data_IF_183458554012
#
_entry.id   IF_183458554012
#
_cell.length_a   1.000
_cell.length_b   1.000
_cell.length_c   1.000
_cell.angle_alpha   90.00
_cell.angle_beta   90.00
_cell.angle_gamma   90.00
#
_symmetry.space_group_name_H-M   'P 1'
#
loop_
_entity.id
_entity.type
_entity.pdbx_description
1 polymer ?
#
# COMPACT_ATOMS: atom_id res chain seq x y z
N UNK A 1 0.93 20.15 5.35
CA UNK A 1 2.19 19.10 5.08
C UNK A 1 3.26 18.91 6.24
N UNK A 2 4.17 20.33 5.91
CA UNK A 2 5.57 19.76 7.14
C UNK A 2 5.38 20.22 8.23
N UNK A 3 4.49 20.67 8.84
CA UNK A 3 4.54 20.22 10.07
C UNK A 3 3.70 19.14 10.98
N UNK A 4 3.22 18.39 10.12
CA UNK A 4 2.92 16.63 9.97
C UNK A 4 4.26 15.60 9.60
N UNK A 5 4.70 15.81 9.46
CA UNK A 5 6.35 15.34 9.06
C UNK A 5 6.86 15.03 10.04
N UNK A 6 7.71 13.84 10.87
CA UNK A 6 8.65 13.65 11.36
C UNK A 6 9.65 14.34 11.87
N UNK A 7 10.63 14.51 12.73
CA UNK A 7 11.82 15.40 13.10
C UNK A 7 12.69 14.97 11.84
N UNK A 8 13.02 13.54 11.46
CA UNK A 8 14.28 13.48 10.45
C UNK A 8 13.81 14.07 9.39
N UNK A 9 12.71 14.78 8.97
CA UNK A 9 12.21 15.24 7.27
C UNK A 9 13.09 16.90 8.00
N UNK A 10 13.95 17.73 8.85
CA UNK A 10 14.33 18.40 8.87
C UNK A 10 15.97 18.00 8.75
N UNK A 11 16.53 17.02 8.62
CA UNK A 11 17.57 16.22 8.86
C UNK A 11 18.57 16.63 7.08
N UNK A 12 19.42 16.97 7.05
CA UNK A 12 20.13 16.45 5.43
C UNK A 12 20.10 15.18 5.20
N UNK A 13 20.09 15.10 3.42
CA UNK A 13 20.05 13.55 3.39
C UNK A 13 21.20 13.22 2.89
N UNK A 14 21.85 12.23 3.60
CA UNK A 14 23.28 11.97 3.86
C UNK A 14 23.51 10.83 2.69
N UNK A 15 24.89 9.73 2.52
CA UNK A 15 25.09 9.13 1.44
C UNK A 15 24.15 7.73 1.51
N UNK A 16 23.41 7.42 2.46
CA UNK A 16 23.00 6.16 3.20
C UNK A 16 21.87 6.77 4.16
N UNK A 17 21.17 6.00 4.06
CA UNK A 17 19.88 6.01 5.11
C UNK A 17 20.61 5.72 7.06
N UNK A 18 20.12 6.52 7.65
CA UNK A 18 20.71 6.41 9.31
C UNK A 18 19.96 5.16 9.73
N UNK A 19 18.69 5.51 9.22
CA UNK A 19 17.49 4.57 9.56
C UNK A 19 17.02 3.71 8.18
N UNK A 20 17.49 2.70 7.92
CA UNK A 20 16.65 2.58 6.39
C UNK A 20 15.21 2.10 6.55
N UNK A 21 14.36 2.34 5.87
CA UNK A 21 12.69 2.76 5.91
C UNK A 21 12.08 1.52 5.19
N UNK A 22 11.14 0.56 5.19
CA UNK A 22 10.98 -0.21 4.86
C UNK A 22 9.39 0.60 3.18
N UNK A 23 9.43 1.66 3.68
CA UNK A 23 8.15 2.77 3.02
C UNK A 23 8.79 2.89 1.44
N UNK A 24 10.46 2.97 1.19
CA UNK A 24 10.63 3.13 0.25
C UNK A 24 11.97 1.43 -0.08
N UNK A 25 11.97 0.92 -1.34
CA UNK A 25 12.81 -0.23 -1.30
C UNK A 25 14.72 0.75 -1.70
N UNK A 26 14.72 1.40 -1.45
CA UNK A 26 16.66 2.01 -1.31
C UNK A 26 16.30 2.79 0.02
N UNK A 27 15.58 2.42 0.92
CA UNK A 27 15.17 2.60 2.02
C UNK A 27 15.09 4.35 2.72
N UNK A 28 14.75 4.91 1.68
CA UNK A 28 14.34 6.26 2.14
C UNK A 28 12.91 6.14 2.94
N UNK A 29 12.72 7.51 3.69
CA UNK A 29 11.91 7.29 4.63
C UNK A 29 10.05 7.96 3.93
N UNK A 30 10.13 7.81 2.67
CA UNK A 30 9.24 8.26 2.10
C UNK A 30 9.01 7.77 0.46
N UNK A 31 7.78 8.07 0.03
CA UNK A 31 7.36 7.47 -1.37
C UNK A 31 6.17 8.46 -1.73
N UNK A 32 6.00 8.72 -2.69
CA UNK A 32 4.67 9.65 -3.31
C UNK A 32 4.02 8.53 -4.41
N UNK A 33 2.57 8.86 -4.21
CA UNK A 33 1.76 8.08 -4.86
C UNK A 33 0.60 8.79 -5.42
N UNK A 34 -0.01 8.52 -6.80
CA UNK A 34 -0.76 9.33 -7.36
C UNK A 34 -1.90 8.23 -8.12
N UNK A 35 -3.58 8.62 -7.00
CA UNK A 35 -4.75 7.70 -7.75
C UNK A 35 -5.44 8.64 -8.95
N UNK A 36 -5.49 7.79 -9.44
CA UNK A 36 -5.82 8.08 -11.50
C UNK A 36 -7.36 8.61 -11.24
N UNK A 37 -8.31 8.15 -10.18
CA UNK A 37 -10.01 7.44 -10.42
C UNK A 37 -10.38 9.27 -10.21
N UNK A 38 -11.81 9.22 -11.35
CA UNK A 38 -12.66 10.42 -11.20
C UNK A 38 -12.24 11.69 -11.31
N UNK A 39 -11.30 11.58 -12.58
CA UNK A 39 -10.70 12.88 -13.12
C UNK A 39 -10.03 13.48 -12.57
N UNK A 40 -9.92 13.92 -11.04
CA UNK A 40 -8.86 14.62 -10.13
C UNK A 40 -8.22 13.49 -9.52
N UNK A 41 -6.53 13.57 -9.67
CA UNK A 41 -5.72 12.90 -9.15
C UNK A 41 -5.50 12.99 -7.81
N UNK A 42 -5.84 11.94 -6.92
CA UNK A 42 -5.23 12.07 -5.44
C UNK A 42 -3.94 11.77 -5.17
N UNK A 43 -2.87 12.82 -4.73
CA UNK A 43 -1.65 12.65 -4.66
C UNK A 43 -1.65 12.55 -3.13
N UNK A 44 -0.81 11.82 -2.99
CA UNK A 44 0.02 10.80 -1.33
C UNK A 44 1.26 11.31 -1.40
N UNK A 45 1.41 11.17 -0.03
CA UNK A 45 2.48 11.27 0.70
C UNK A 45 2.68 10.12 2.03
N UNK A 46 3.66 9.13 1.34
CA UNK A 46 3.69 7.87 2.78
C UNK A 46 5.20 8.41 3.24
N UNK A 47 5.21 8.13 4.53
CA UNK A 47 6.65 8.04 5.27
C UNK A 47 6.67 7.72 6.73
N UNK A 48 7.62 7.17 7.19
CA UNK A 48 8.19 6.24 7.91
C UNK A 48 7.86 7.53 9.28
N UNK A 49 8.18 6.97 10.37
CA UNK A 49 7.99 7.74 11.89
C UNK A 49 9.26 7.23 12.34
N UNK A 50 9.88 6.46 11.81
CA UNK A 50 11.34 6.11 12.26
C UNK A 50 11.41 5.65 13.75
N UNK A 51 10.44 5.76 14.38
CA UNK A 51 10.13 5.48 15.70
C UNK A 51 9.80 7.46 16.56
N UNK A 52 9.72 8.21 15.14
CA UNK A 52 9.13 9.66 16.07
C UNK A 52 7.91 8.97 16.10
N UNK A 53 7.29 10.13 16.98
CA UNK A 53 5.61 10.29 17.38
C UNK A 53 5.45 11.25 16.18
N UNK A 54 4.47 11.19 15.63
CA UNK A 54 3.87 12.15 14.52
C UNK A 54 2.25 12.93 15.35
N UNK A 55 2.21 13.87 14.63
CA UNK A 55 1.04 14.75 15.77
C UNK A 55 0.63 14.92 14.05
N UNK A 56 -0.82 14.95 14.74
CA UNK A 56 -1.76 14.95 13.22
C UNK A 56 -2.27 16.78 13.44
N UNK A 57 -1.98 17.93 12.50
CA UNK A 57 -2.60 19.12 12.57
C UNK A 57 -3.77 18.83 12.72
N UNK A 58 -5.08 19.75 13.45
CA UNK A 58 -6.19 20.31 13.55
C UNK A 58 -7.33 19.39 13.84
N UNK A 59 -7.53 18.41 14.43
CA UNK A 59 -8.59 17.78 14.57
C UNK A 59 -8.98 17.51 16.12
N UNK A 60 -8.83 18.30 16.92
CA UNK A 60 -9.48 17.93 18.50
C UNK A 60 -9.53 16.48 18.96
N UNK A 61 -8.74 15.59 18.75
CA UNK A 61 -8.53 14.60 19.19
C UNK A 61 -10.06 13.65 18.84
N UNK A 62 -10.78 13.71 17.67
CA UNK A 62 -11.80 12.55 16.73
C UNK A 62 -10.89 11.91 16.05
N UNK A 63 -10.22 12.33 15.09
CA UNK A 63 -9.76 11.40 13.98
C UNK A 63 -8.31 10.77 14.83
N UNK A 64 -8.19 10.31 15.92
CA UNK A 64 -7.01 9.62 16.69
C UNK A 64 -7.64 8.53 16.99
N UNK A 65 -8.94 8.59 17.72
CA UNK A 65 -9.70 7.51 18.69
C UNK A 65 -9.79 5.86 17.96
N UNK A 66 -9.52 5.98 16.51
CA UNK A 66 -9.49 4.33 15.81
C UNK A 66 -7.98 3.98 15.64
N UNK A 67 -7.05 4.99 15.81
CA UNK A 67 -5.83 4.60 16.41
C UNK A 67 -5.64 4.19 17.64
N UNK A 68 -6.28 4.92 18.22
CA UNK A 68 -5.82 4.85 19.67
C UNK A 68 -6.50 3.39 19.96
N UNK A 69 -7.41 2.75 19.59
CA UNK A 69 -7.72 1.22 19.62
C UNK A 69 -7.04 0.56 19.34
N UNK A 70 -6.59 0.22 18.56
CA UNK A 70 -5.73 -0.38 18.07
C UNK A 70 -4.24 -0.29 17.85
N UNK A 71 -3.56 1.35 18.43
CA UNK A 71 -2.28 1.08 18.24
C UNK A 71 -1.56 0.33 19.38
N UNK A 72 -1.97 0.17 20.82
CA UNK A 72 -1.62 -0.82 21.69
C UNK A 72 -1.20 -2.13 21.36
N UNK A 73 -2.35 -2.70 20.06
CA UNK A 73 -2.04 -4.22 19.83
C UNK A 73 -0.88 -3.99 18.44
N UNK A 74 -0.04 -3.03 18.12
CA UNK A 74 0.95 -3.36 17.72
C UNK A 74 2.12 -2.73 18.40
N UNK A 75 1.90 -2.05 19.58
CA UNK A 75 3.15 -1.66 20.25
C UNK A 75 3.61 -3.15 21.28
N UNK A 76 5.25 -2.68 21.67
CA UNK A 76 5.40 -3.91 22.69
C UNK A 76 5.09 -4.28 23.65
N UNK A 77 4.49 -5.77 24.19
CA UNK A 77 3.97 -5.97 25.28
C UNK A 77 4.96 -7.42 25.74
N UNK A 78 4.39 -8.44 26.57
CA UNK A 78 5.02 -9.59 27.11
C UNK A 78 4.61 -10.50 26.25
N UNK A 79 5.25 -11.49 25.41
CA UNK A 79 5.27 -12.20 24.73
C UNK A 79 4.71 -11.49 22.97
N UNK A 80 4.85 -10.33 22.71
CA UNK A 80 5.27 -9.97 21.34
C UNK A 80 6.97 -9.92 20.92
N UNK A 81 7.10 -10.00 19.84
CA UNK A 81 8.50 -10.15 19.11
C UNK A 81 9.27 -8.67 19.44
N UNK A 82 8.80 -7.54 18.85
CA UNK A 82 9.27 -6.18 18.94
C UNK A 82 8.25 -5.41 18.36
N UNK A 83 8.45 -3.95 18.96
CA UNK A 83 7.22 -2.89 18.15
C UNK A 83 7.16 -3.14 16.68
N UNK A 84 5.92 -2.93 15.83
CA UNK A 84 5.48 -2.78 14.70
C UNK A 84 6.48 -1.65 14.21
N UNK A 85 7.37 -1.78 13.25
CA UNK A 85 7.53 -0.14 12.52
C UNK A 85 5.72 0.32 11.79
N UNK A 86 5.99 2.25 11.97
CA UNK A 86 4.81 2.51 11.52
C UNK A 86 4.98 3.46 10.38
N UNK A 87 4.53 3.94 9.46
CA UNK A 87 4.28 4.70 8.77
C UNK A 87 3.15 5.74 8.51
N UNK A 88 3.03 6.49 7.95
CA UNK A 88 1.69 7.11 7.67
C UNK A 88 1.76 7.21 6.30
N UNK A 89 0.33 7.99 6.04
CA UNK A 89 0.38 8.70 4.46
C UNK A 89 -0.84 9.71 4.55
N UNK A 90 -0.69 11.19 4.01
CA UNK A 90 -1.44 12.16 3.89
C UNK A 90 -1.70 12.02 2.44
N UNK A 91 -2.65 12.05 2.34
CA UNK A 91 -3.41 12.46 0.94
C UNK A 91 -4.38 13.86 0.83
N UNK A 92 -4.03 14.29 -0.46
CA UNK A 92 -4.69 15.84 -0.54
C UNK A 92 -5.64 14.84 -2.12
N UNK A 93 -6.95 14.95 -1.52
CA UNK A 93 -8.03 14.87 -2.43
C UNK A 93 -9.06 16.07 -2.88
N UNK A 94 -8.94 16.83 -4.55
CA UNK A 94 -9.25 17.42 -4.74
C UNK A 94 -11.13 17.94 -4.15
N UNK A 95 -11.34 18.70 -4.23
CA UNK A 95 -10.77 19.91 -4.31
C UNK A 95 -10.04 20.77 -2.73
N UNK A 96 -10.11 19.88 -1.27
CA UNK A 96 -9.84 20.44 -0.76
C UNK A 96 -9.84 19.67 0.72
N UNK A 97 -9.61 18.18 0.70
CA UNK A 97 -9.91 17.32 1.41
C UNK A 97 -8.98 16.71 1.64
N UNK A 98 -7.70 16.92 2.84
CA UNK A 98 -6.86 15.85 3.43
C UNK A 98 -7.26 14.33 4.25
N UNK A 99 -6.94 13.43 4.05
CA UNK A 99 -7.28 11.98 4.25
C UNK A 99 -5.50 11.97 5.09
N UNK A 100 -6.12 10.72 6.19
CA UNK A 100 -4.81 10.56 6.69
C UNK A 100 -4.79 9.11 7.07
N UNK A 101 -3.90 8.15 6.83
CA UNK A 101 -3.77 6.76 6.82
C UNK A 101 -2.72 6.40 8.05
N UNK A 102 -2.27 5.47 8.62
CA UNK A 102 -1.13 4.87 9.53
C UNK A 102 -1.31 3.61 8.99
N UNK A 103 0.10 2.88 9.07
CA UNK A 103 -0.27 1.31 8.50
C UNK A 103 0.75 0.89 10.05
N UNK A 104 1.19 -0.39 9.75
CA UNK A 104 1.94 -1.03 10.92
C UNK A 104 2.59 -2.23 9.90
N UNK A 105 3.79 -2.41 10.47
CA UNK A 105 4.85 -3.11 9.48
C UNK A 105 4.88 -4.39 10.36
N UNK A 106 4.41 -5.69 9.75
CA UNK A 106 4.09 -6.74 10.58
C UNK A 106 5.39 -7.85 9.45
N UNK A 107 5.79 -7.17 8.61
CA UNK A 107 6.80 -8.44 7.84
C UNK A 107 8.02 -9.36 8.92
N UNK A 108 8.76 -8.64 10.03
CA UNK A 108 9.72 -8.93 10.38
C UNK A 108 8.91 -9.77 12.17
N UNK A 109 7.53 -10.17 12.33
CA UNK A 109 7.43 -10.77 12.92
C UNK A 109 6.60 -12.18 12.85
N UNK A 110 7.32 -13.14 13.50
CA UNK A 110 6.65 -14.17 12.77
C UNK A 110 5.24 -14.79 12.75
N UNK A 111 4.63 -15.86 11.64
CA UNK A 111 3.52 -15.48 11.23
C UNK A 111 2.30 -15.58 12.30
N UNK A 112 2.30 -16.68 12.91
CA UNK A 112 1.10 -16.60 14.12
C UNK A 112 1.22 -15.32 14.89
N UNK A 113 2.39 -14.77 15.35
CA UNK A 113 1.56 -13.62 15.80
C UNK A 113 1.36 -12.25 14.51
N UNK A 114 1.57 -12.39 13.52
CA UNK A 114 0.59 -11.36 12.80
C UNK A 114 -0.41 -11.73 12.42
N UNK A 115 -0.91 -13.11 12.50
CA UNK A 115 -2.52 -13.22 12.81
C UNK A 115 -3.11 -12.92 13.81
N UNK A 116 -2.80 -13.73 15.16
CA UNK A 116 -2.94 -13.12 16.68
C UNK A 116 -3.13 -11.41 16.47
N UNK A 117 -2.56 -10.46 16.22
CA UNK A 117 -2.50 -9.00 15.92
C UNK A 117 -3.42 -8.48 15.29
N UNK A 118 -3.81 -9.15 13.95
CA UNK A 118 -4.60 -8.54 13.07
C UNK A 118 -6.00 -8.51 13.76
N UNK A 119 -6.28 -10.38 14.05
CA UNK A 119 -7.41 -10.55 15.18
C UNK A 119 -7.59 -9.75 15.81
N UNK A 120 -6.84 -9.47 17.01
CA UNK A 120 -6.73 -8.60 18.04
C UNK A 120 -7.90 -7.41 17.78
N UNK A 121 -6.67 -6.71 16.82
CA UNK A 121 -7.36 -5.69 16.39
C UNK A 121 -8.95 -5.36 15.49
N UNK A 122 -8.49 -6.04 15.15
CA UNK A 122 -10.27 -6.82 14.36
C UNK A 122 -11.17 -6.55 14.84
N UNK A 123 -11.04 -7.63 16.25
CA UNK A 123 -12.31 -7.82 17.03
C UNK A 123 -12.25 -6.19 18.36
N UNK A 124 -11.16 -5.68 18.24
CA UNK A 124 -11.24 -3.62 19.02
C UNK A 124 -11.92 -3.09 17.84
N UNK A 125 -11.84 -2.95 16.70
CA UNK A 125 -12.81 -2.21 16.23
C UNK A 125 -14.09 -3.01 15.58
N UNK A 126 -14.57 -3.98 16.20
CA UNK A 126 -15.62 -4.40 15.83
C UNK A 126 -16.10 -5.14 14.51
N UNK A 127 -14.81 -5.71 13.87
CA UNK A 127 -14.71 -6.14 12.42
C UNK A 127 -14.19 -7.72 12.25
N UNK A 128 -14.28 -8.58 13.88
CA UNK A 128 -13.78 -10.22 14.15
C UNK A 128 -14.34 -10.94 13.40
N UNK A 129 -15.82 -10.69 12.64
CA UNK A 129 -16.62 -11.93 12.27
C UNK A 129 -16.04 -11.86 10.70
N UNK A 130 -15.80 -10.42 10.06
CA UNK A 130 -15.17 -10.40 8.59
C UNK A 130 -14.32 -10.99 8.21
N UNK A 131 -13.04 -10.04 9.23
CA UNK A 131 -12.24 -10.75 9.09
C UNK A 131 -11.64 -12.47 9.00
N UNK A 132 -12.63 -12.92 10.09
CA UNK A 132 -12.47 -14.42 10.45
C UNK A 132 -12.89 -15.07 8.75
N UNK A 133 -14.03 -14.97 8.08
CA UNK A 133 -14.10 -15.12 7.17
C UNK A 133 -13.30 -14.96 6.14
N UNK A 134 -13.07 -13.64 5.87
CA UNK A 134 -11.97 -13.20 4.70
C UNK A 134 -10.42 -14.44 4.65
N UNK A 135 -10.15 -14.21 5.78
CA UNK A 135 -8.99 -15.58 6.67
C UNK A 135 -9.11 -16.77 6.58
N UNK A 136 -10.23 -17.02 6.69
CA UNK A 136 -10.85 -18.81 6.32
C UNK A 136 -10.47 -18.91 4.29
N UNK A 137 -11.45 -18.13 3.76
CA UNK A 137 -11.19 -17.76 1.97
C UNK A 137 -9.82 -17.94 1.58
N UNK A 138 -8.81 -17.16 2.11
CA UNK A 138 -7.72 -16.67 2.10
C UNK A 138 -6.73 -18.10 1.99
N UNK A 139 -6.80 -18.69 3.35
CA UNK A 139 -6.58 -19.82 3.49
C UNK A 139 -6.88 -20.93 2.28
N UNK A 140 -7.68 -20.76 1.71
CA UNK A 140 -7.95 -21.91 0.49
C UNK A 140 -7.97 -21.44 -0.97
N UNK A 141 -7.41 -20.40 -0.76
CA UNK A 141 -6.34 -19.96 -2.11
C UNK A 141 -5.22 -20.95 -2.36
N UNK A 142 -5.04 -21.49 -3.08
CA UNK A 142 -3.54 -21.98 -2.77
C UNK A 142 -1.82 -21.57 -3.10
N UNK A 143 -0.60 -21.66 -2.73
CA UNK A 143 -0.17 -20.50 -2.52
C UNK A 143 0.79 -19.58 -1.56
N UNK A 144 1.93 -19.80 -1.41
CA UNK A 144 2.73 -19.13 0.12
C UNK A 144 2.05 -17.60 -0.10
N UNK A 145 1.65 -16.91 1.35
CA UNK A 145 1.32 -15.97 2.08
C UNK A 145 1.87 -15.96 3.06
N UNK A 146 1.72 -14.11 3.37
CA UNK A 146 1.83 -13.72 4.99
C UNK A 146 0.93 -12.46 4.93
N UNK A 147 0.66 -12.23 5.94
CA UNK A 147 0.20 -10.39 6.30
C UNK A 147 1.23 -9.45 6.41
N UNK A 148 1.91 -8.99 5.80
CA UNK A 148 2.86 -7.87 5.38
C UNK A 148 3.13 -6.53 6.08
N UNK A 149 1.48 -5.73 5.78
CA UNK A 149 1.25 -4.49 7.14
C UNK A 149 -0.30 -4.81 7.38
N UNK A 150 -0.68 -3.90 7.70
CA UNK A 150 -2.62 -3.70 8.73
C UNK A 150 -2.07 -1.95 8.91
N UNK A 151 -3.18 -1.60 8.41
CA UNK A 151 -3.44 -0.23 8.12
C UNK A 151 -4.88 -0.13 8.04
N UNK A 152 -4.90 1.74 9.03
CA UNK A 152 -6.36 1.78 9.22
C UNK A 152 -6.38 3.81 8.90
N UNK A 153 -7.48 4.11 8.25
CA UNK A 153 -7.79 5.30 7.28
C UNK A 153 -8.06 5.85 8.87
N UNK A 154 -7.66 7.27 8.63
CA UNK A 154 -7.88 8.28 10.13
C UNK A 154 -8.67 9.06 9.55
N UNK A 155 -10.62 8.91 9.26
CA UNK A 155 -11.61 9.46 8.89
C UNK A 155 -12.40 9.50 9.72
N UNK A 156 -13.78 10.05 8.87
CA UNK A 156 -14.67 9.76 10.09
C UNK A 156 -15.14 8.25 9.76
N UNK A 157 -15.94 7.67 11.00
CA UNK A 157 -16.04 6.04 10.80
C UNK A 157 -16.86 5.59 9.37
N UNK A 158 -17.80 6.26 9.19
CA UNK A 158 -18.77 6.00 7.67
C UNK A 158 -17.97 5.52 6.41
N UNK A 159 -16.94 6.35 6.44
CA UNK A 159 -15.92 6.27 5.57
C UNK A 159 -14.37 5.93 5.62
N UNK A 160 -14.01 5.09 6.52
CA UNK A 160 -12.91 5.04 7.40
C UNK A 160 -13.01 3.11 7.27
N UNK A 161 -11.83 3.07 6.60
CA UNK A 161 -11.33 1.43 6.20
C UNK A 161 -10.11 0.99 7.13
N UNK A 162 -10.80 -0.05 7.36
CA UNK A 162 -8.92 -0.62 7.95
C UNK A 162 -8.61 -1.85 6.27
N UNK A 163 -7.59 -2.08 6.28
CA UNK A 163 -6.67 -2.87 5.49
C UNK A 163 -5.88 -3.45 5.33
N UNK A 164 -5.78 -5.15 5.26
CA UNK A 164 -4.96 -6.02 5.76
C UNK A 164 -4.24 -6.32 4.12
N UNK A 165 -2.69 -6.11 4.02
CA UNK A 165 -1.92 -6.40 3.33
C UNK A 165 -1.11 -7.81 3.34
N UNK A 166 -1.66 -8.55 2.20
CA UNK A 166 -1.10 -9.74 2.27
C UNK A 166 0.28 -9.82 0.57
N UNK A 167 1.41 -9.71 1.23
CA UNK A 167 2.79 -10.66 0.57
C UNK A 167 2.20 -12.05 -0.18
N UNK A 168 2.40 -11.70 -1.95
CA UNK A 168 1.80 -12.92 -1.70
C UNK A 168 3.21 -13.57 -2.89
N UNK A 169 3.97 -14.45 -2.18
CA UNK A 169 4.96 -15.04 -2.76
C UNK A 169 5.36 -15.95 -3.46
N UNK A 170 5.52 -15.58 -5.22
CA UNK A 170 6.61 -16.23 -6.66
C UNK A 170 4.59 -16.88 -6.96
N UNK A 171 3.50 -15.81 -6.67
CA UNK A 171 2.00 -15.96 -6.96
C UNK A 171 2.08 -15.76 -8.56
N UNK A 172 0.75 -16.38 -9.30
CA UNK A 172 0.46 -16.47 -10.70
C UNK A 172 -0.33 -15.37 -10.56
N UNK A 173 -0.90 -14.58 -11.82
CA UNK A 173 -1.47 -13.29 -11.75
C UNK A 173 -3.29 -14.08 -11.61
N UNK A 174 -3.67 -15.26 -11.70
CA UNK A 174 -4.64 -16.05 -11.36
C UNK A 174 -4.56 -16.29 -10.11
N UNK A 175 -3.88 -16.35 -9.11
CA UNK A 175 -3.78 -16.80 -7.06
C UNK A 175 -4.11 -15.28 -6.90
N UNK A 176 -3.24 -13.89 -7.31
CA UNK A 176 -3.98 -12.81 -6.45
C UNK A 176 -4.89 -12.31 -7.07
N UNK A 177 -5.48 -13.06 -7.97
CA UNK A 177 -7.07 -12.46 -8.38
C UNK A 177 -8.03 -13.39 -7.52
N UNK A 178 -7.40 -14.58 -7.25
CA UNK A 178 -8.66 -15.31 -6.08
C UNK A 178 -8.31 -14.53 -5.06
N UNK A 179 -6.87 -14.50 -4.53
CA UNK A 179 -7.50 -13.87 -3.21
C UNK A 179 -8.22 -12.07 -3.06
N UNK A 180 -8.34 -11.74 -3.97
CA UNK A 180 -8.59 -10.49 -4.44
C UNK A 180 -10.37 -10.81 -4.89
N UNK A 181 -10.63 -11.67 -5.08
CA UNK A 181 -12.03 -12.54 -5.38
C UNK A 181 -12.59 -12.83 -3.83
N UNK A 182 -12.05 -12.69 -2.98
CA UNK A 182 -12.42 -12.83 -1.21
C UNK A 182 -13.50 -11.88 -1.42
N UNK A 183 -12.98 -10.71 -1.58
CA UNK A 183 -13.48 -9.36 -1.42
C UNK A 183 -15.10 -9.14 -1.89
N UNK A 184 -16.03 -8.79 -1.48
CA UNK A 184 -17.50 -8.29 -1.96
C UNK A 184 -17.51 -8.01 -3.05
N UNK A 185 -16.97 -6.84 -3.04
CA UNK A 185 -16.94 -5.79 -4.47
C UNK A 185 -15.28 -6.28 -5.32
N UNK A 186 -14.91 -7.10 -6.06
CA UNK A 186 -14.57 -7.62 -7.11
C UNK A 186 -14.43 -8.07 -7.92
N UNK A 187 -14.43 -7.71 -9.61
CA UNK A 187 -14.77 -8.17 -11.31
C UNK A 187 -13.50 -9.37 -11.46
N UNK A 188 -13.20 -10.08 -11.46
CA UNK A 188 -11.95 -10.88 -11.51
C UNK A 188 -12.04 -10.86 -13.13
N UNK A 189 -12.45 -10.76 -14.43
CA UNK A 189 -12.19 -10.66 -15.88
C UNK A 189 -11.85 -9.03 -16.23
N UNK A 190 -12.03 -8.07 -15.50
CA UNK A 190 -11.41 -6.76 -15.38
C UNK A 190 -10.32 -6.84 -14.89
N UNK A 191 -10.16 -7.89 -13.46
CA UNK A 191 -9.12 -7.60 -12.82
C UNK A 191 -7.90 -8.38 -13.93
N UNK A 192 -8.26 -9.61 -14.62
CA UNK A 192 -7.60 -10.29 -15.04
C UNK A 192 -6.46 -9.65 -16.47
N UNK A 193 -7.76 -8.62 -17.08
CA UNK A 193 -7.19 -7.72 -18.22
C UNK A 193 -6.54 -6.90 -17.45
N UNK A 194 -6.26 -6.19 -16.53
CA UNK A 194 -5.81 -5.33 -16.14
C UNK A 194 -4.10 -5.36 -15.66
N UNK A 195 -4.46 -6.92 -15.09
CA UNK A 195 -2.98 -7.58 -14.53
C UNK A 195 -2.01 -8.09 -15.65
N UNK A 196 -2.86 -8.57 -16.70
CA UNK A 196 -2.05 -9.11 -18.22
C UNK A 196 -1.69 -7.39 -18.75
N UNK A 197 -2.09 -6.72 -18.82
CA UNK A 197 -1.55 -5.31 -19.40
C UNK A 197 -0.61 -4.99 -18.92
N UNK A 198 -0.16 -4.69 -17.38
CA UNK A 198 0.51 -4.30 -16.14
C UNK A 198 2.05 -5.34 -16.58
N UNK A 199 1.49 -6.54 -17.01
CA UNK A 199 2.65 -7.26 -16.96
C UNK A 199 3.25 -7.99 -18.43
N UNK A 200 2.51 -7.41 -19.45
CA UNK A 200 3.05 -7.49 -20.68
C UNK A 200 2.39 -9.41 -21.04
N UNK A 201 1.70 -9.59 -20.37
CA UNK A 201 0.86 -10.93 -20.71
C UNK A 201 1.84 -12.07 -20.18
N UNK A 202 2.71 -11.87 -19.30
CA UNK A 202 3.16 -12.71 -18.38
C UNK A 202 2.61 -13.55 -17.30
N UNK A 203 2.06 -14.79 -16.87
CA UNK A 203 1.66 -15.05 -15.85
C UNK A 203 2.00 -14.81 -14.52
N UNK A 204 3.07 -14.56 -14.36
CA UNK A 204 3.46 -14.20 -12.93
C UNK A 204 3.48 -13.03 -12.69
N UNK A 205 2.88 -12.63 -10.89
CA UNK A 205 2.95 -11.46 -10.44
C UNK A 205 4.01 -10.68 -9.65
N UNK A 206 5.04 -11.85 -9.89
CA UNK A 206 6.56 -10.92 -9.23
C UNK A 206 6.53 -11.23 -7.97
N UNK A 207 7.99 -11.61 -7.53
CA UNK A 207 8.06 -12.23 -6.24
C UNK A 207 7.47 -11.66 -5.16
N UNK A 208 6.70 -10.59 -5.04
CA UNK A 208 6.22 -9.88 -3.84
C UNK A 208 4.85 -8.86 -4.48
N UNK A 209 3.93 -9.60 -5.11
CA UNK A 209 2.82 -8.81 -5.21
C UNK A 209 1.98 -8.65 -4.21
N UNK A 210 1.45 -7.91 -4.21
CA UNK A 210 0.30 -7.66 -2.86
C UNK A 210 -0.95 -7.64 -3.00
N UNK A 211 -1.73 -8.16 -2.35
CA UNK A 211 -3.29 -7.96 -2.18
C UNK A 211 -3.70 -7.54 -1.31
N UNK A 212 -5.02 -6.37 -1.29
CA UNK A 212 -5.26 -5.55 -0.13
C UNK A 212 -6.57 -6.02 0.37
N UNK A 213 -7.02 -6.37 1.35
CA UNK A 213 -8.63 -6.54 2.03
C UNK A 213 -8.90 -5.23 2.63
N UNK A 214 -9.69 -4.77 2.18
CA UNK A 214 -10.35 -3.51 2.91
C UNK A 214 -11.73 -3.75 3.54
N UNK A 215 -12.16 -3.51 5.04
CA UNK A 215 -13.01 -3.75 5.75
C UNK A 215 -13.51 -2.34 6.31
N UNK A 216 -14.90 -2.79 6.59
CA UNK A 216 -16.01 -1.28 6.78
C UNK A 216 -16.60 -1.76 7.99
N UNK A 217 -17.02 -1.01 8.67
CA UNK A 217 -18.05 -0.95 9.85
C UNK A 217 -19.68 -1.68 9.18
N UNK A 218 -20.24 -2.50 9.81
CA UNK A 218 -21.24 -3.06 8.90
C UNK A 218 -21.59 -4.01 8.09
N UNK A 219 -20.30 -4.10 7.67
CA UNK A 219 -19.92 -5.33 6.77
C UNK A 219 -19.14 -6.49 7.67
N UNK A 220 -19.98 -7.87 6.50
CA UNK A 220 -19.36 -9.20 7.27
C UNK A 220 -18.38 -9.75 7.20
N UNK A 221 -17.98 -9.06 5.83
CA UNK A 221 -17.21 -9.47 4.48
C UNK A 221 -15.83 -8.14 4.55
N UNK A 222 -14.97 -8.78 3.65
CA UNK A 222 -14.10 -7.75 3.40
C UNK A 222 -14.99 -7.43 2.10
N UNK A 223 -15.21 -5.95 2.05
CA UNK A 223 -15.92 -4.95 1.35
C UNK A 223 -14.88 -4.47 -0.16
N UNK A 224 -13.63 -4.92 0.26
CA UNK A 224 -13.64 -4.34 -1.55
C UNK A 224 -11.88 -5.03 -1.63
N UNK A 225 -11.55 -5.08 -2.86
CA UNK A 225 -9.51 -5.54 -2.98
C UNK A 225 -8.86 -4.76 -3.78
N UNK A 226 -7.72 -4.51 -3.52
CA UNK A 226 -6.86 -3.74 -4.57
C UNK A 226 -5.73 -4.63 -4.37
N UNK A 227 -5.22 -4.95 -5.59
CA UNK A 227 -3.86 -5.47 -6.25
C UNK A 227 -2.85 -4.72 -6.48
N UNK A 228 -2.14 -5.15 -6.09
CA UNK A 228 -0.12 -4.31 -6.14
C UNK A 228 0.13 -5.44 -6.67
N UNK A 229 1.00 -4.45 -8.44
CA UNK A 229 1.77 -5.41 -9.25
C UNK A 229 3.36 -4.15 -8.71
N UNK A 230 4.72 -5.26 -7.92
CA UNK A 230 5.62 -4.30 -8.26
C UNK A 230 6.18 -4.12 -9.30
N UNK A 231 6.35 -3.02 -10.28
CA UNK A 231 6.79 -3.26 -11.87
C UNK A 231 8.22 -3.61 -11.78
N UNK A 232 9.12 -2.87 -11.26
CA UNK A 232 10.55 -3.36 -11.56
C UNK A 232 11.12 -4.87 -11.43
N UNK A 233 10.24 -5.95 -10.80
CA UNK A 233 9.86 -7.10 -10.96
C UNK A 233 9.48 -7.96 -12.54
N UNK A 234 8.49 -6.76 -13.14
CA UNK A 234 7.65 -7.24 -14.31
C UNK A 234 8.66 -6.45 -14.99
N UNK A 235 9.17 -5.44 -14.99
CA UNK A 235 9.84 -4.65 -16.67
C UNK A 235 11.50 -4.69 -16.61
N UNK A 236 11.66 -4.43 -17.85
CA UNK A 236 13.03 -4.44 -17.91
C UNK A 236 13.76 -2.45 -17.56
N UNK A 237 12.89 -1.83 -17.45
CA UNK A 237 12.91 -0.09 -17.77
C UNK A 237 11.74 0.36 -16.91
N UNK A 238 11.51 1.73 -16.31
CA UNK A 238 10.80 2.21 -16.15
C UNK A 238 9.77 2.71 -17.21
N UNK A 239 10.81 3.29 -18.30
CA UNK A 239 9.93 3.11 -19.85
C UNK A 239 9.21 2.32 -20.38
N UNK A 240 9.34 0.64 -20.09
CA UNK A 240 8.23 -0.37 -20.28
C UNK A 240 7.38 -0.32 -19.60
N UNK A 241 7.43 -0.39 -18.18
CA UNK A 241 6.69 0.44 -17.01
C UNK A 241 5.03 1.18 -17.11
N UNK A 242 6.04 2.25 -17.71
CA UNK A 242 5.54 3.56 -17.72
C UNK A 242 4.46 3.07 -18.80
N UNK A 243 4.48 2.67 -19.92
CA UNK A 243 3.84 2.34 -21.54
C UNK A 243 2.98 1.47 -21.38
N UNK A 244 2.69 0.67 -20.63
CA UNK A 244 2.26 -0.14 -19.55
C UNK A 244 1.42 -0.03 -18.85
N UNK A 245 1.64 0.68 -18.05
CA UNK A 245 0.60 1.64 -17.02
C UNK A 245 -0.18 2.42 -17.78
N UNK A 246 0.70 3.27 -18.41
CA UNK A 246 -0.44 4.24 -19.25
C UNK A 246 -1.05 3.89 -20.65
N UNK A 247 -1.49 1.92 -21.01
CA UNK A 247 -1.86 1.53 -21.35
C UNK A 247 -3.35 1.02 -20.69
N UNK A 248 -2.81 0.81 -19.45
CA UNK A 248 -4.16 0.08 -18.13
C UNK A 248 -5.29 1.43 -18.15
N UNK A 249 -4.43 3.08 -17.59
CA UNK A 249 -5.13 4.06 -17.58
C UNK A 249 -5.75 4.02 -18.92
N UNK A 250 -5.72 4.53 -20.33
CA UNK A 250 -6.23 4.61 -21.20
C UNK A 250 -7.43 3.99 -21.54
N UNK A 251 -6.98 2.37 -21.35
CA UNK A 251 -8.67 1.18 -21.30
C UNK A 251 -9.68 1.97 -20.23
N UNK A 252 -8.91 2.49 -19.01
CA UNK A 252 -9.91 2.86 -17.66
C UNK A 252 -10.46 4.35 -18.05
N UNK A 253 -10.14 5.03 -19.48
CA UNK A 253 -10.68 5.60 -19.77
C UNK A 253 -10.14 7.45 -19.09
N UNK A 254 -9.18 7.23 -18.37
CA UNK A 254 -7.99 8.03 -17.88
C UNK A 254 -6.81 8.75 -18.93
N UNK A 255 -6.77 9.92 -18.70
CA UNK A 255 -5.72 10.11 -19.89
C UNK A 255 -4.03 9.79 -19.04
N UNK A 256 -3.51 8.98 -19.99
CA UNK A 256 -2.15 9.13 -19.25
C UNK A 256 -1.11 10.10 -19.23
N UNK A 257 -1.46 10.99 -20.25
CA UNK A 257 -0.96 12.53 -20.50
C UNK A 257 -0.21 13.32 -18.47
N UNK A 258 -0.76 13.22 -18.06
CA UNK A 258 -0.56 13.34 -16.71
C UNK A 258 0.59 12.50 -16.11
N UNK A 259 -0.03 11.16 -16.34
CA UNK A 259 1.03 10.31 -15.33
C UNK A 259 2.29 10.01 -16.43
N UNK A 260 2.62 10.36 -17.58
CA UNK A 260 3.91 10.31 -18.38
C UNK A 260 4.33 11.74 -17.69
N UNK A 261 3.87 12.62 -18.11
CA UNK A 261 4.20 14.09 -17.59
C UNK A 261 4.91 13.77 -16.14
N UNK A 262 4.29 13.25 -15.09
CA UNK A 262 4.81 13.15 -13.69
C UNK A 262 6.09 11.86 -13.54
N UNK A 263 5.99 10.76 -13.72
CA UNK A 263 7.26 10.12 -14.08
C UNK A 263 8.30 10.46 -14.75
N UNK A 264 8.27 11.14 -15.70
CA UNK A 264 9.28 11.99 -16.56
C UNK A 264 9.53 13.16 -15.52
N UNK A 265 9.11 13.74 -15.28
CA UNK A 265 9.45 14.60 -14.26
C UNK A 265 10.02 14.08 -12.97
N UNK A 266 10.04 13.02 -12.49
CA UNK A 266 10.21 12.41 -11.13
C UNK A 266 11.86 11.81 -11.21
N UNK A 267 11.93 11.42 -12.73
CA UNK A 267 13.33 10.64 -13.21
C UNK A 267 14.47 11.66 -13.11
N UNK A 268 15.36 10.92 -12.66
CA UNK A 268 16.47 11.71 -12.54
C UNK A 268 17.25 11.82 -14.32
N UNK A 269 16.71 10.99 -14.87
CA UNK A 269 17.57 11.04 -16.15
C UNK A 269 16.51 10.16 -17.01
N UNK A 270 16.87 9.38 -18.08
CA UNK A 270 16.16 8.54 -19.09
C UNK A 270 15.28 7.51 -18.50
N UNK A 271 14.23 7.42 -18.89
CA UNK A 271 13.37 6.17 -18.01
C UNK A 271 13.56 5.05 -18.42
N UNK A 272 14.71 4.57 -19.52
CA UNK A 272 15.48 3.18 -19.69
C UNK A 272 16.39 2.90 -18.58
N UNK A 273 16.76 4.05 -18.02
CA UNK A 273 17.77 3.57 -17.16
C UNK A 273 17.77 3.80 -15.50
N UNK A 274 16.12 4.48 -14.99
CA UNK A 274 15.47 4.44 -13.85
C UNK A 274 14.50 3.24 -13.45
N UNK A 275 14.47 3.15 -12.26
CA UNK A 275 13.66 2.50 -11.51
C UNK A 275 12.98 3.39 -10.53
N UNK A 276 11.90 3.99 -10.94
CA UNK A 276 11.48 5.30 -10.03
C UNK A 276 9.80 4.82 -9.84
N UNK A 277 8.72 4.42 -10.57
CA UNK A 277 7.94 3.77 -10.86
C UNK A 277 8.02 2.25 -10.27
N UNK A 278 7.78 2.20 -8.88
CA UNK A 278 7.92 0.91 -7.57
C UNK A 278 6.71 0.06 -7.47
N UNK A 279 5.48 0.47 -7.55
CA UNK A 279 4.21 -0.18 -7.68
C UNK A 279 3.03 0.59 -8.52
N UNK A 280 2.39 -0.41 -9.54
CA UNK A 280 0.76 -0.20 -9.75
C UNK A 280 0.13 -0.91 -9.45
N UNK A 281 -0.98 -0.27 -8.28
CA UNK A 281 -2.71 -1.06 -7.76
C UNK A 281 -3.50 -1.37 -8.51
N UNK A 282 -4.26 -1.68 -8.82
CA UNK A 282 -5.33 -1.64 -9.84
C UNK A 282 -6.94 -2.16 -8.31
N UNK A 283 -7.96 -1.46 -8.34
CA UNK A 283 -9.11 -1.87 -7.80
C UNK A 283 -10.27 -2.13 -8.93
N UNK A 284 -10.98 -2.77 -9.51
CA UNK A 284 -12.33 -3.04 -10.06
C UNK A 284 -13.31 -2.53 -9.50
N UNK A 285 -13.32 -2.65 -8.08
CA UNK A 285 -14.45 -1.86 -7.73
C UNK A 285 -14.29 -0.63 -7.26
N UNK A 286 -14.80 0.37 -7.72
CA UNK A 286 -14.97 1.50 -7.30
C UNK A 286 -14.87 2.48 -8.36
N UNK A 287 -14.56 3.75 -8.66
CA UNK A 287 -14.55 4.91 -10.09
C UNK A 287 -13.94 4.18 -11.04
N UNK A 288 -14.22 4.34 -12.03
CA UNK A 288 -13.36 3.85 -13.39
C UNK A 288 -12.17 4.47 -13.16
N UNK A 289 -11.00 3.47 -13.62
CA UNK A 289 -9.62 3.99 -13.34
C UNK A 289 -9.04 4.05 -11.84
N UNK A 290 -9.53 3.27 -10.97
CA UNK A 290 -9.13 2.78 -10.28
C UNK A 290 -7.62 2.76 -9.98
N UNK A 291 -6.79 2.95 -10.99
CA UNK A 291 -4.73 2.97 -11.02
C UNK A 291 -4.19 4.01 -10.13
N UNK A 292 -3.42 3.01 -9.21
CA UNK A 292 -2.74 4.26 -7.93
C UNK A 292 -1.67 4.26 -8.65
N UNK A 293 -0.35 4.71 -8.97
CA UNK A 293 0.78 4.31 -9.04
C UNK A 293 1.82 5.29 -7.94
N UNK A 294 2.69 4.71 -7.62
CA UNK A 294 3.93 4.53 -6.23
C UNK A 294 5.10 4.70 -6.92
N UNK A 295 5.33 6.11 -6.85
CA UNK A 295 6.42 6.31 -7.13
C UNK A 295 7.91 6.60 -5.80
N UNK A 296 8.83 6.02 -6.06
CA UNK A 296 9.99 6.23 -4.79
C UNK A 296 10.77 7.71 -5.46
N UNK A 297 11.47 8.29 -4.10
CA UNK A 297 11.90 8.90 -4.48
C UNK A 297 13.90 8.84 -4.99
N UNK A 298 14.55 8.70 -6.16
CA UNK A 298 15.63 8.29 -6.08
C UNK A 298 16.81 8.68 -5.50
N UNK A 299 16.92 8.34 -3.54
CA UNK A 299 17.97 9.31 -2.80
C UNK A 299 18.70 8.28 -3.13
N UNK A 300 18.91 7.11 -2.87
CA UNK A 300 20.16 6.36 -2.51
C UNK A 300 19.95 5.03 -3.99
N UNK A 301 21.39 4.84 -4.37
CA UNK A 301 22.12 4.01 -5.26
C UNK A 301 21.48 2.57 -5.60
N UNK A 302 20.81 1.93 -3.92
CA UNK A 302 20.67 0.40 -3.68
C UNK A 302 19.44 0.31 -2.98
N UNK A 303 18.81 -0.41 -3.41
CA UNK A 303 17.50 -1.26 -2.90
C UNK A 303 18.56 -2.29 -1.98
N UNK A 304 17.55 -2.01 -0.79
CA UNK A 304 17.48 -2.82 0.61
C UNK A 304 16.57 -3.87 0.58
N UNK A 305 16.98 -5.49 0.71
CA UNK A 305 16.01 -6.11 1.33
C UNK A 305 15.07 -6.29 2.10
N UNK A 306 13.97 -6.70 2.32
CA UNK A 306 13.29 -6.63 4.01
C UNK A 306 14.43 -7.17 4.96
N UNK A 307 15.11 -8.32 4.93
CA UNK A 307 16.10 -8.82 5.85
C UNK A 307 17.43 -7.80 6.21
N UNK A 308 17.53 -6.84 5.58
CA UNK A 308 18.22 -5.51 5.55
C UNK A 308 17.85 -4.54 6.80
N UNK A 309 16.71 -4.39 6.65
CA UNK A 309 15.79 -3.60 7.66
C UNK A 309 16.15 -3.96 9.40
N UNK A 310 16.38 -5.14 9.39
CA UNK A 310 16.62 -5.90 10.69
C UNK A 310 17.79 -5.36 11.60
#
# INVERSE_FOLDING_TARGET
MRAALPRWAHDRIGLVPAHPSYVADDGFPAEMSVNWSGGEPELRILFDSLGHDVVWPGDGGLVTRRLDRVHETFTPRAGRPSPAPVWHSIAWRPPSRIVHKTYFGLYAWPHTHREAAVAEAMDRLGMGEAWDDARRRVETVGGEREIEFFAVDLADEAEARVKIYYRNHDAGLAEVNDVASVALSHDAAAAAAAYRTLTGGRPEAGEAALSCLAFRSGVDRAAESTTYLRLPDLTSSDEEAVERTAELLHREGVDPGRFRLLTAALAPGPLSDTRVLELVSYRTAGRRGDVTTYFRFPVYDRALAPVDLG
#
